data_IF_529184398531
#
_entry.id   IF_529184398531
#
_cell.length_a   1.000
_cell.length_b   1.000
_cell.length_c   1.000
_cell.angle_alpha   90.00
_cell.angle_beta   90.00
_cell.angle_gamma   90.00
#
_symmetry.space_group_name_H-M   'P 1'
#
loop_
_entity.id
_entity.type
_entity.pdbx_description
1 polymer ?
#
# COMPACT_ATOMS: atom_id res chain seq x y z
N UNK A 1 -28.91 0.19 -4.50
CA UNK A 1 -27.60 -0.92 -4.66
C UNK A 1 -26.40 -0.62 -5.46
N UNK A 2 -25.56 -0.16 -5.04
CA UNK A 2 -24.76 0.54 -5.78
C UNK A 2 -23.37 -0.47 -6.61
N UNK A 3 -24.13 -0.51 -7.71
CA UNK A 3 -22.86 -1.63 -8.79
C UNK A 3 -21.81 -1.25 -8.29
N UNK A 4 -21.19 0.10 -8.56
CA UNK A 4 -20.02 0.72 -8.38
C UNK A 4 -19.18 0.11 -7.55
N UNK A 5 -19.71 0.01 -6.49
CA UNK A 5 -19.11 -0.38 -5.05
C UNK A 5 -18.46 -1.87 -5.06
N UNK A 6 -19.52 -2.72 -5.45
CA UNK A 6 -19.20 -4.11 -5.20
C UNK A 6 -18.04 -4.70 -6.55
N UNK A 7 -18.60 -3.63 -7.80
CA UNK A 7 -16.88 -3.91 -8.95
C UNK A 7 -15.73 -3.24 -8.08
N UNK A 8 -15.46 -2.10 -7.56
CA UNK A 8 -14.27 -1.86 -7.00
C UNK A 8 -13.85 -2.64 -5.71
N UNK A 9 -14.69 -3.55 -5.16
CA UNK A 9 -14.59 -4.26 -4.40
C UNK A 9 -13.80 -5.61 -5.11
N UNK A 10 -14.52 -6.29 -5.74
CA UNK A 10 -14.01 -7.17 -7.01
C UNK A 10 -12.38 -6.84 -7.91
N UNK A 11 -12.75 -5.59 -8.20
CA UNK A 11 -11.07 -5.31 -8.67
C UNK A 11 -9.98 -4.88 -7.83
N UNK A 12 -10.33 -4.80 -7.03
CA UNK A 12 -9.34 -5.22 -5.46
C UNK A 12 -9.16 -6.52 -4.87
N UNK A 13 -9.72 -7.61 -5.84
CA UNK A 13 -9.35 -8.99 -4.65
C UNK A 13 -7.97 -9.26 -5.58
N UNK A 14 -7.70 -10.55 -4.05
CA UNK A 14 -6.50 -10.99 -4.25
C UNK A 14 -6.71 -12.32 -4.61
N UNK A 15 -5.46 -12.65 -5.73
CA UNK A 15 -5.99 -14.39 -5.76
C UNK A 15 -5.39 -15.15 -4.58
N UNK A 16 -6.15 -15.59 -3.66
CA UNK A 16 -6.58 -16.20 -2.77
C UNK A 16 -5.92 -15.72 -1.26
N UNK A 17 -6.22 -15.97 -0.11
CA UNK A 17 -6.05 -16.16 1.29
C UNK A 17 -4.39 -16.24 1.40
N UNK A 18 -3.36 -15.22 1.46
CA UNK A 18 -1.73 -15.30 1.88
C UNK A 18 -1.86 -16.56 2.61
N UNK A 19 -0.57 -17.44 2.72
CA UNK A 19 -0.14 -18.07 3.51
C UNK A 19 0.32 -17.79 5.02
N UNK A 20 0.98 -16.53 4.76
CA UNK A 20 1.48 -15.61 5.88
C UNK A 20 0.06 -14.65 6.25
N UNK A 21 0.19 -14.74 7.63
CA UNK A 21 -0.89 -13.89 7.90
C UNK A 21 -0.32 -11.86 8.05
N UNK A 22 0.60 -11.81 7.18
CA UNK A 22 0.95 -10.19 7.13
C UNK A 22 0.45 -9.46 6.16
N UNK A 23 0.49 -8.04 6.44
CA UNK A 23 -0.47 -7.06 5.82
C UNK A 23 1.23 -6.94 4.51
N UNK A 24 2.25 -7.26 4.79
CA UNK A 24 3.43 -7.35 3.17
C UNK A 24 2.75 -8.69 2.46
N UNK A 25 2.31 -9.56 2.92
CA UNK A 25 2.09 -10.89 2.35
C UNK A 25 0.82 -10.56 1.11
N UNK A 26 -0.09 -9.83 2.09
CA UNK A 26 -1.16 -9.52 1.15
C UNK A 26 -1.24 -8.29 0.02
N UNK A 27 -0.16 -7.69 0.69
CA UNK A 27 0.50 -6.17 -0.66
C UNK A 27 0.86 -7.34 -2.05
N UNK A 28 1.45 -7.84 -1.50
CA UNK A 28 2.70 -8.81 -1.90
C UNK A 28 1.67 -9.98 -3.35
N UNK A 29 0.39 -9.92 -3.09
CA UNK A 29 -0.36 -10.61 -3.70
C UNK A 29 -1.43 -9.31 -4.83
N UNK A 30 -1.20 -8.25 -4.60
CA UNK A 30 -1.93 -7.39 -5.32
C UNK A 30 -0.72 -6.97 -6.54
N UNK A 31 -1.45 -7.26 -8.00
CA UNK A 31 -0.70 -6.36 -9.20
C UNK A 31 -0.09 -5.07 -9.35
N UNK A 32 0.94 -4.44 -9.42
CA UNK A 32 1.33 -3.58 -9.81
C UNK A 32 0.36 -2.15 -10.09
N UNK A 33 -0.91 -2.73 -11.24
CA UNK A 33 -1.83 -1.85 -11.49
C UNK A 33 -2.98 -1.50 -10.50
N UNK A 34 -2.99 -2.95 -9.26
CA UNK A 34 -3.94 -2.02 -8.20
C UNK A 34 -3.38 -1.58 -7.32
N UNK A 35 -1.77 -1.87 -7.18
CA UNK A 35 -0.98 -0.56 -5.88
C UNK A 35 -1.31 0.61 -6.38
N UNK A 36 -1.10 0.72 -8.03
CA UNK A 36 -0.95 1.88 -8.88
C UNK A 36 -2.76 2.85 -8.69
N UNK A 37 -3.92 2.03 -8.83
CA UNK A 37 -4.87 2.52 -8.59
C UNK A 37 -5.63 3.01 -7.16
N UNK A 38 -4.53 2.09 -6.10
CA UNK A 38 -4.70 2.19 -4.96
C UNK A 38 -4.44 3.40 -4.40
N UNK A 39 -2.87 3.99 -4.73
CA UNK A 39 -2.26 5.00 -4.83
C UNK A 39 -2.89 6.28 -5.06
N UNK A 40 -3.40 6.10 -6.36
CA UNK A 40 -4.24 7.23 -7.11
C UNK A 40 -5.50 7.74 -6.31
N UNK A 41 -6.04 6.87 -5.65
CA UNK A 41 -7.44 7.16 -5.02
C UNK A 41 -7.09 7.68 -3.54
N UNK A 42 -6.02 7.45 -3.02
CA UNK A 42 -5.48 8.15 -1.64
C UNK A 42 -4.61 9.42 -1.86
N UNK A 43 -4.33 9.36 -3.44
CA UNK A 43 -3.21 11.21 -3.51
C UNK A 43 -1.71 10.26 -2.53
N UNK A 44 -1.70 9.83 -3.04
CA UNK A 44 -0.16 9.39 -2.00
C UNK A 44 0.72 9.84 -2.71
N UNK A 45 1.81 10.50 -2.15
CA UNK A 45 3.31 10.65 -2.69
C UNK A 45 4.10 9.55 -3.24
N UNK A 46 3.18 8.63 -4.02
CA UNK A 46 4.35 7.27 -4.10
C UNK A 46 4.52 7.24 -6.20
N UNK A 47 5.71 7.52 -6.45
CA UNK A 47 5.70 7.77 -7.38
C UNK A 47 5.24 5.96 -8.55
N UNK A 48 4.29 5.93 -9.51
CA UNK A 48 4.16 4.72 -10.22
C UNK A 48 5.33 4.04 -11.03
N UNK A 49 6.31 4.82 -10.84
CA UNK A 49 7.74 3.93 -11.68
C UNK A 49 8.17 3.14 -10.49
N UNK A 50 8.34 3.89 -9.50
CA UNK A 50 8.58 3.07 -7.96
C UNK A 50 8.74 1.52 -8.25
N UNK A 51 9.64 0.54 -7.74
CA UNK A 51 9.40 -1.07 -8.10
C UNK A 51 8.25 -1.21 -7.41
N UNK A 52 7.45 -2.80 -7.36
CA UNK A 52 6.63 -3.07 -6.35
C UNK A 52 6.79 -3.55 -4.66
N UNK A 53 7.97 -3.52 -4.78
CA UNK A 53 8.88 -3.77 -2.96
C UNK A 53 8.31 -2.40 -2.52
N UNK A 54 9.23 -1.19 -3.27
CA UNK A 54 9.22 0.02 -2.83
C UNK A 54 7.87 0.92 -2.02
N UNK A 55 6.81 0.36 -3.16
CA UNK A 55 5.22 0.51 -3.11
C UNK A 55 4.81 0.47 -2.07
N UNK A 56 5.06 -1.00 -1.66
CA UNK A 56 4.28 -2.07 -1.01
C UNK A 56 5.05 -1.63 0.41
N UNK A 57 6.19 -1.09 0.88
CA UNK A 57 6.82 -0.83 2.13
C UNK A 57 6.02 0.41 2.24
N UNK A 58 6.75 1.71 1.14
CA UNK A 58 5.43 2.80 1.69
C UNK A 58 4.13 2.94 1.87
N UNK A 59 3.22 1.74 1.53
CA UNK A 59 1.58 1.49 1.96
C UNK A 59 1.61 1.29 3.08
N UNK A 60 2.75 0.27 3.44
CA UNK A 60 2.75 -0.26 4.48
C UNK A 60 2.91 0.54 5.69
N UNK A 61 3.74 1.51 5.66
CA UNK A 61 4.21 2.55 6.68
C UNK A 61 2.67 3.57 6.42
N UNK A 62 2.48 3.62 5.54
CA UNK A 62 1.05 4.82 5.33
C UNK A 62 -0.16 4.26 5.77
N UNK A 63 -0.43 2.96 5.59
CA UNK A 63 -1.90 1.90 6.27
C UNK A 63 -1.29 2.22 8.05
N UNK A 64 -0.03 1.18 8.28
CA UNK A 64 -0.02 1.20 9.71
C UNK A 64 -0.08 2.94 10.56
N UNK A 65 0.25 3.62 9.64
CA UNK A 65 -0.36 5.24 10.52
C UNK A 65 -2.06 5.68 10.52
N UNK A 66 -2.22 5.39 9.43
CA UNK A 66 -3.71 5.76 9.05
C UNK A 66 -4.77 4.33 10.17
N UNK A 67 -4.52 3.62 9.86
CA UNK A 67 -5.38 2.83 10.65
C UNK A 67 -6.06 2.72 12.09
N UNK A 68 -5.36 2.98 12.66
CA UNK A 68 -5.77 3.32 14.40
C UNK A 68 -6.16 5.04 14.31
N UNK A 69 -5.95 6.15 13.84
CA UNK A 69 -6.80 7.18 13.58
C UNK A 69 -8.04 6.56 12.83
N UNK A 70 -8.70 5.97 12.11
CA UNK A 70 -9.23 5.74 11.69
C UNK A 70 -10.16 5.00 12.27
N UNK A 71 -9.78 3.52 13.35
CA UNK A 71 -10.98 3.08 13.97
C UNK A 71 -10.94 3.84 15.33
N UNK A 72 -10.61 4.44 15.58
CA UNK A 72 -10.48 5.73 16.72
C UNK A 72 -11.83 6.98 16.50
N UNK A 73 -11.73 7.26 15.29
CA UNK A 73 -12.84 8.29 14.39
C UNK A 73 -13.97 7.73 14.29
N UNK A 74 -13.90 6.34 13.65
CA UNK A 74 -15.66 5.55 13.03
C UNK A 74 -15.80 4.55 14.27
N UNK A 75 -16.62 4.55 15.22
CA UNK A 75 -16.83 3.68 15.85
C UNK A 75 -17.73 2.70 15.61
N UNK A 76 -18.82 2.73 14.35
CA UNK A 76 -19.28 1.92 13.69
C UNK A 76 -18.73 1.38 12.93
N UNK A 77 -17.57 1.65 12.08
CA UNK A 77 -16.43 0.85 11.24
C UNK A 77 -15.83 -0.28 12.06
N UNK A 78 -15.49 0.23 13.56
CA UNK A 78 -14.39 -0.23 14.41
C UNK A 78 -15.88 -1.36 14.55
N UNK A 79 -16.68 -0.86 15.18
CA UNK A 79 -17.55 -2.06 15.80
C UNK A 79 -17.79 -3.05 14.20
N UNK A 80 -18.25 -2.64 13.30
CA UNK A 80 -18.93 -3.67 12.14
C UNK A 80 -17.26 -4.78 12.04
N UNK A 81 -15.88 -3.96 12.25
CA UNK A 81 -14.99 -4.95 11.96
C UNK A 81 -14.85 -5.96 13.06
N UNK A 82 -14.83 -5.51 14.37
CA UNK A 82 -14.70 -6.11 15.45
C UNK A 82 -15.62 -7.45 15.47
N UNK A 83 -16.77 -7.13 15.12
CA UNK A 83 -17.98 -8.02 15.67
C UNK A 83 -18.45 -9.29 14.24
N UNK A 84 -18.22 -8.32 12.83
CA UNK A 84 -18.46 -9.01 11.39
C UNK A 84 -17.42 -9.67 11.20
N UNK A 85 -16.14 -9.23 11.03
CA UNK A 85 -15.01 -9.82 10.95
C UNK A 85 -13.92 -10.42 11.65
N UNK A 86 -13.11 -9.70 12.55
CA UNK A 86 -12.50 -10.44 13.52
C UNK A 86 -13.15 -11.42 14.63
N UNK A 87 -14.08 -11.89 14.73
CA UNK A 87 -15.09 -12.57 16.08
C UNK A 87 -16.22 -12.78 15.12
N UNK A 88 -16.24 -13.02 13.30
CA UNK A 88 -17.55 -13.78 12.80
C UNK A 88 -17.06 -15.11 12.87
N UNK A 89 -18.36 -16.11 13.27
CA UNK A 89 -17.95 -17.21 13.19
C UNK A 89 -17.61 -18.18 12.05
N UNK A 90 -18.27 -17.23 10.99
CA UNK A 90 -17.74 -17.56 9.26
C UNK A 90 -17.08 -16.47 8.73
N UNK A 91 -15.87 -16.21 8.35
CA UNK A 91 -15.44 -15.39 6.83
C UNK A 91 -16.65 -14.27 5.93
N UNK A 92 -16.61 -12.95 6.04
CA UNK A 92 -17.95 -12.38 5.64
C UNK A 92 -17.75 -12.37 3.70
N UNK A 93 -18.00 -13.22 2.80
CA UNK A 93 -18.74 -13.36 1.40
C UNK A 93 -19.00 -11.98 1.17
N UNK A 94 -17.82 -11.82 0.14
CA UNK A 94 -18.40 -10.56 -0.33
C UNK A 94 -19.75 -10.66 -1.58
N UNK A 95 -20.74 -10.71 -1.05
CA UNK A 95 -21.93 -11.10 -2.44
C UNK A 95 -22.61 -9.41 -2.54
N UNK A 96 -23.53 -9.64 -3.91
CA UNK A 96 -24.76 -8.30 -4.17
C UNK A 96 -26.12 -8.16 -3.12
N UNK A 97 -25.67 -9.21 -2.01
CA UNK A 97 -26.49 -9.17 -0.98
C UNK A 97 -26.25 -8.22 0.31
N UNK A 98 -24.90 -7.79 0.16
CA UNK A 98 -24.63 -6.65 1.45
C UNK A 98 -25.74 -5.97 1.42
N UNK A 99 -26.06 -5.01 2.53
CA UNK A 99 -26.35 -3.82 2.60
C UNK A 99 -25.11 -2.81 1.74
N UNK A 100 -25.79 -1.86 1.05
CA UNK A 100 -25.21 -0.73 0.78
C UNK A 100 -23.89 -0.02 1.61
N UNK A 101 -24.67 0.31 2.92
CA UNK A 101 -23.51 0.57 4.25
C UNK A 101 -22.45 -0.85 4.53
N UNK A 102 -22.93 -1.47 4.17
CA UNK A 102 -22.06 -2.68 4.83
C UNK A 102 -20.64 -3.17 3.73
N UNK A 103 -20.91 -2.88 2.08
CA UNK A 103 -20.54 -2.74 0.94
C UNK A 103 -19.41 -1.71 1.66
N UNK A 104 -20.00 -0.66 1.61
CA UNK A 104 -19.19 1.14 2.03
C UNK A 104 -18.10 0.92 2.92
N UNK A 105 -18.74 -0.02 4.48
CA UNK A 105 -17.72 -0.18 5.08
C UNK A 105 -16.38 -0.93 4.89
N UNK A 106 -16.95 -2.26 3.95
CA UNK A 106 -15.90 -3.31 3.67
C UNK A 106 -15.20 -2.52 2.55
N UNK A 107 -15.34 -1.96 1.92
CA UNK A 107 -14.55 -1.43 0.95
C UNK A 107 -13.31 -0.36 1.55
N UNK A 108 -14.04 0.50 2.82
CA UNK A 108 -12.77 1.19 3.64
C UNK A 108 -11.68 0.50 4.08
N UNK A 109 -12.46 -0.32 4.88
CA UNK A 109 -11.71 -1.51 5.18
C UNK A 109 -10.50 -2.38 4.23
N UNK A 110 -10.76 -2.25 3.13
CA UNK A 110 -9.73 -2.45 2.44
C UNK A 110 -9.20 -1.84 1.72
N UNK A 111 -9.13 -0.82 1.64
CA UNK A 111 -8.54 0.82 1.29
C UNK A 111 -7.83 1.25 2.82
N UNK A 112 -7.58 0.69 3.70
CA UNK A 112 -7.06 0.88 4.76
C UNK A 112 -6.10 -0.49 5.47
N UNK A 113 -6.17 -0.97 4.31
CA UNK A 113 -5.26 -2.77 4.53
C UNK A 113 -5.70 -3.53 5.78
N UNK A 114 -7.07 -3.07 6.45
CA UNK A 114 -7.20 -3.94 7.49
C UNK A 114 -7.85 -5.30 7.45
N UNK A 115 -8.48 -4.83 5.82
CA UNK A 115 -8.94 -6.75 5.59
C UNK A 115 -8.94 -6.99 3.78
N UNK A 116 -8.83 -7.59 3.05
CA UNK A 116 -8.32 -8.40 2.36
C UNK A 116 -9.72 -8.73 1.29
N UNK A 117 -9.98 -8.51 0.22
CA UNK A 117 -10.75 -9.78 -0.61
C UNK A 117 -10.20 -10.72 -1.14
N UNK A 118 -9.96 -11.83 -0.41
CA UNK A 118 -9.87 -13.07 -1.25
C UNK A 118 -10.70 -14.19 -1.62
N UNK A 119 -10.61 -14.51 -3.04
CA UNK A 119 -11.54 -15.14 -3.65
C UNK A 119 -13.04 -14.84 -3.43
N UNK A 120 -13.27 -13.51 -3.16
CA UNK A 120 -14.50 -13.53 -2.28
C UNK A 120 -15.11 -13.21 -1.02
N UNK A 121 -13.96 -13.77 -0.14
CA UNK A 121 -13.93 -13.83 0.91
C UNK A 121 -13.16 -12.89 1.28
N UNK A 122 -13.38 -12.21 2.95
CA UNK A 122 -13.13 -11.48 3.44
C UNK A 122 -11.53 -11.92 4.48
N UNK A 123 -10.48 -11.41 4.13
CA UNK A 123 -9.51 -12.17 4.87
C UNK A 123 -8.68 -11.06 5.56
N UNK A 124 -8.27 -11.34 6.72
CA UNK A 124 -7.28 -10.53 7.71
C UNK A 124 -5.67 -10.66 8.06
N UNK A 125 -4.99 -9.43 8.16
CA UNK A 125 -4.04 -9.63 8.67
C UNK A 125 -4.33 -9.90 10.20
N UNK A 126 -3.22 -11.01 10.78
CA UNK A 126 -3.28 -11.16 11.86
C UNK A 126 -2.87 -10.04 12.78
N UNK A 127 -1.58 -9.19 12.50
CA UNK A 127 -1.07 -8.34 13.31
C UNK A 127 -2.11 -6.84 13.05
N UNK A 128 -3.36 -7.08 12.67
CA UNK A 128 -4.49 -5.92 12.79
C UNK A 128 -5.22 -6.66 13.22
N UNK A 129 -5.31 -7.76 13.07
CA UNK A 129 -6.70 -8.32 14.05
C UNK A 129 -6.93 -8.27 15.93
N UNK A 130 -5.02 -8.14 16.13
CA UNK A 130 -4.85 -8.18 17.50
C UNK A 130 -5.22 -6.37 18.42
N UNK A 131 -5.24 -5.40 17.19
CA UNK A 131 -5.37 -3.85 17.93
C UNK A 131 -6.47 -4.04 18.52
N UNK A 132 -7.14 -4.88 17.96
CA UNK A 132 -9.19 -4.89 19.34
C UNK A 132 -9.51 -5.70 20.23
N UNK A 133 -8.59 -6.61 20.78
CA UNK A 133 -8.36 -6.96 21.88
C UNK A 133 -7.81 -6.89 23.32
N UNK A 134 -7.11 -5.45 22.67
CA UNK A 134 -6.31 -5.01 24.11
C UNK A 134 -7.48 -4.15 25.13
N UNK A 135 -8.23 -4.02 25.30
CA UNK A 135 -9.37 -3.70 26.12
C UNK A 135 -10.35 -4.48 26.94
N UNK A 136 -9.98 -5.65 26.88
CA UNK A 136 -10.46 -6.51 27.50
C UNK A 136 -10.06 -7.85 27.94
N UNK A 137 -8.70 -8.03 28.34
CA UNK A 137 -8.45 -8.89 29.57
C UNK A 137 -7.42 -8.47 30.43
N UNK A 138 -7.72 -8.50 31.79
CA UNK A 138 -7.08 -7.76 32.76
C UNK A 138 -5.78 -8.98 32.97
N UNK A 139 -4.92 -8.02 33.09
CA UNK A 139 -3.43 -8.71 33.34
C UNK A 139 -3.21 -9.40 35.08
N UNK A 140 -3.16 -10.67 35.07
CA UNK A 140 -2.94 -11.50 35.93
C UNK A 140 -1.71 -12.02 36.04
N UNK A 141 -0.59 -11.69 36.86
CA UNK A 141 0.24 -12.19 37.08
C UNK A 141 1.20 -13.08 36.36
N UNK A 142 2.73 -12.70 36.45
CA UNK A 142 4.04 -13.37 37.09
C UNK A 142 4.43 -14.66 36.55
N UNK A 143 5.27 -14.67 36.06
CA UNK A 143 6.61 -15.43 37.12
C UNK A 143 7.92 -14.73 36.31
N UNK A 144 8.48 -14.71 37.35
CA UNK A 144 10.11 -13.97 37.08
C UNK A 144 11.06 -15.24 36.62
N UNK A 145 12.04 -14.88 35.55
CA UNK A 145 13.02 -15.16 35.84
C UNK A 145 14.54 -15.32 35.24
N UNK A 146 15.18 -13.28 35.38
CA UNK A 146 16.45 -13.20 35.80
C UNK A 146 17.72 -13.57 35.13
N UNK A 147 18.26 -13.26 34.26
CA UNK A 147 19.80 -12.86 34.74
C UNK A 147 20.46 -12.02 33.99
N UNK A 148 21.34 -10.88 34.57
CA UNK A 148 22.11 -10.19 34.04
C UNK A 148 23.24 -10.28 33.45
N UNK A 149 23.99 -9.59 32.89
CA UNK A 149 25.32 -9.20 32.98
C UNK A 149 25.27 -8.00 32.22
N UNK A 150 25.60 -6.27 31.80
CA UNK A 150 26.63 -6.06 32.56
C UNK A 150 28.21 -5.93 31.93
N UNK A 151 28.68 -5.14 31.24
CA UNK A 151 28.87 -3.50 31.76
C UNK A 151 29.77 -2.65 30.67
N UNK A 152 29.65 -1.66 30.07
CA UNK A 152 30.60 -0.67 30.26
C UNK A 152 31.90 -1.16 29.19
N UNK A 153 32.64 0.20 28.82
CA UNK A 153 32.63 1.55 28.58
C UNK A 153 33.82 2.32 27.27
N UNK A 154 33.67 3.58 27.21
CA UNK A 154 34.80 4.12 26.08
C UNK A 154 34.90 4.53 24.49
N UNK A 155 34.85 5.70 24.21
CA UNK A 155 35.55 6.45 23.74
C UNK A 155 36.53 6.42 22.52
N UNK A 156 35.88 7.52 21.94
CA UNK A 156 36.45 8.55 20.87
C UNK A 156 37.89 8.64 19.73
N UNK A 157 37.49 8.84 18.61
CA UNK A 157 38.23 9.89 18.30
C UNK A 157 38.05 10.79 17.31
N UNK A 158 38.46 11.55 17.13
CA UNK A 158 38.20 12.78 15.92
C UNK A 158 39.02 12.75 14.73
N UNK A 159 38.92 12.75 13.25
CA UNK A 159 39.25 13.75 12.14
C UNK A 159 38.79 14.39 10.47
N UNK A 160 38.69 15.45 10.87
CA UNK A 160 38.54 16.26 9.81
C UNK A 160 38.95 16.08 8.44
N UNK A 161 37.94 17.04 7.71
CA UNK A 161 38.36 17.16 6.10
C UNK A 161 39.46 17.35 5.42
N UNK A 162 38.99 17.20 4.05
CA UNK A 162 39.40 18.36 3.42
C UNK A 162 38.70 18.70 2.38
N UNK A 163 37.73 20.25 1.53
CA UNK A 163 37.47 20.27 0.37
C UNK A 163 37.92 20.55 -0.42
N UNK A 164 37.61 20.83 -1.56
CA UNK A 164 38.03 21.77 -2.88
C UNK A 164 37.39 21.24 -4.16
N UNK A 165 37.34 21.73 -5.52
CA UNK A 165 36.34 22.96 -5.62
C UNK A 165 35.83 22.80 -7.10
N UNK A 166 34.18 23.79 -6.97
CA UNK A 166 33.48 24.25 -8.15
C UNK A 166 33.87 23.84 -9.53
N UNK A 167 33.08 23.15 -10.48
CA UNK A 167 32.55 23.57 -11.85
C UNK A 167 31.47 24.17 -12.56
N UNK A 168 31.08 25.38 -12.43
CA UNK A 168 30.22 26.55 -12.75
C UNK A 168 29.72 25.71 -14.56
N UNK A 169 28.87 25.06 -14.41
CA UNK A 169 28.44 24.96 -16.10
C UNK A 169 27.20 25.88 -16.71
N UNK A 170 27.54 26.88 -17.77
CA UNK A 170 26.74 27.90 -17.93
C UNK A 170 25.27 27.13 -18.01
N UNK A 171 24.51 27.97 -17.65
CA UNK A 171 22.95 27.45 -17.76
C UNK A 171 22.50 28.05 -18.92
N UNK A 172 22.25 27.37 -20.30
CA UNK A 172 21.63 27.68 -21.53
C UNK A 172 20.02 27.86 -20.92
N UNK A 173 19.46 28.92 -21.11
CA UNK A 173 18.16 29.12 -20.96
C UNK A 173 17.59 28.33 -21.86
N UNK A 174 16.94 27.47 -21.89
CA UNK A 174 15.69 26.78 -22.50
C UNK A 174 14.49 26.80 -22.79
N UNK A 175 14.28 27.62 -23.37
CA UNK A 175 12.55 27.76 -23.35
C UNK A 175 11.37 26.72 -22.47
N UNK A 176 10.95 27.21 -21.74
CA UNK A 176 10.41 26.03 -20.74
C UNK A 176 9.30 26.15 -21.95
N UNK A 177 9.12 24.81 -22.54
CA UNK A 177 7.46 24.27 -23.46
C UNK A 177 7.05 23.92 -22.23
N UNK A 178 5.73 24.10 -22.31
CA UNK A 178 4.39 23.95 -21.71
C UNK A 178 4.26 22.33 -21.74
N UNK A 179 3.69 22.29 -20.32
CA UNK A 179 3.54 20.32 -20.35
C UNK A 179 2.72 19.80 -21.41
N UNK A 180 1.66 20.07 -22.14
CA UNK A 180 1.25 19.71 -23.24
C UNK A 180 2.31 19.50 -24.47
N UNK A 181 2.77 20.94 -24.67
CA UNK A 181 3.57 20.34 -26.00
C UNK A 181 4.88 19.63 -25.64
N UNK A 182 5.22 19.18 -24.17
CA UNK A 182 6.07 18.15 -23.97
C UNK A 182 5.86 16.43 -24.25
N UNK A 183 4.13 16.49 -23.79
CA UNK A 183 3.52 15.55 -24.28
C UNK A 183 3.28 14.92 -25.51
N UNK A 184 2.97 16.33 -26.37
CA UNK A 184 2.80 16.26 -27.76
C UNK A 184 4.06 15.56 -28.75
N UNK A 185 4.95 16.01 -28.01
CA UNK A 185 6.39 15.70 -28.58
C UNK A 185 6.93 14.43 -28.43
N UNK A 186 6.75 13.65 -27.02
CA UNK A 186 7.09 12.38 -27.19
C UNK A 186 5.57 11.51 -27.53
N UNK A 187 4.70 12.18 -28.13
CA UNK A 187 3.78 11.31 -28.22
C UNK A 187 4.03 10.84 -29.82
N UNK A 188 4.41 12.15 -30.66
CA UNK A 188 5.22 12.37 -32.14
C UNK A 188 6.45 11.17 -32.43
N UNK A 189 7.30 11.53 -31.22
CA UNK A 189 8.64 10.75 -30.98
C UNK A 189 8.55 9.16 -31.09
N UNK A 190 7.65 8.96 -30.31
CA UNK A 190 6.92 7.27 -30.17
C UNK A 190 6.20 6.91 -31.10
N UNK A 191 5.51 7.88 -31.68
CA UNK A 191 4.88 7.90 -33.44
C UNK A 191 5.90 7.31 -34.12
N UNK A 192 6.74 7.93 -34.37
CA UNK A 192 7.82 7.75 -35.23
C UNK A 192 8.84 6.43 -35.34
N UNK A 193 9.28 6.34 -33.84
CA UNK A 193 9.68 4.93 -33.35
C UNK A 193 8.94 3.65 -33.85
N UNK A 194 7.55 3.53 -33.69
CA UNK A 194 6.82 2.31 -34.16
C UNK A 194 6.60 2.20 -35.42
N UNK A 195 6.57 3.67 -36.47
CA UNK A 195 7.02 3.64 -37.71
C UNK A 195 7.89 3.01 -38.39
N UNK A 196 8.92 3.23 -37.84
CA UNK A 196 10.66 3.12 -38.20
C UNK A 196 10.79 1.22 -37.85
N UNK A 197 10.01 0.89 -36.80
CA UNK A 197 10.40 -0.51 -36.37
C UNK A 197 9.50 -1.14 -37.69
N UNK A 198 7.97 -1.12 -37.75
CA UNK A 198 7.28 -1.77 -38.60
C UNK A 198 8.09 -1.51 -39.94
N UNK A 199 8.33 -0.52 -40.41
CA UNK A 199 9.57 -0.66 -41.84
C UNK A 199 10.23 -1.22 -41.50
N UNK A 200 11.27 -1.66 -40.84
CA UNK A 200 12.33 -2.51 -40.39
C UNK A 200 11.73 -3.82 -40.62
N UNK A 201 10.65 -4.29 -40.09
CA UNK A 201 10.07 -5.46 -40.13
C UNK A 201 9.52 -6.16 -41.73
N UNK A 202 9.19 -5.12 -42.08
CA UNK A 202 8.82 -5.18 -43.57
C UNK A 202 9.87 -5.63 -44.49
N UNK A 203 11.17 -5.11 -44.06
CA UNK A 203 12.19 -5.56 -45.00
C UNK A 203 12.71 -6.16 -44.94
N UNK A 204 12.94 -7.14 -43.79
CA UNK A 204 13.12 -8.81 -43.37
C UNK A 204 12.45 -9.85 -43.94
N UNK A 205 11.33 -9.35 -44.65
CA UNK A 205 10.69 -10.22 -45.60
C UNK A 205 10.63 -10.46 -46.34
#
# INVERSE_FOLDING_TARGET
>A
MNEQLIETIKEMEIKGAPEEQTLEAALNQYTKKQLAHFIERHDLDIAKSWKKAEIIEALIEWMSSVQPELMESDEDLNAFYSNQVVNADQPLEISDDLSEKDQERVLKLIEHGLVFNADNELWTPEAVAQTVDSESEKSADSNESSKETASQDEAAEVKSQPAQPRKQRKQTSALSLTPEERIAREKKMRLKYFKKQAKKKKKKR
#
